data_IF_125407802811
#
_entry.id   IF_125407802811
#
_cell.length_a   1.000
_cell.length_b   1.000
_cell.length_c   1.000
_cell.angle_alpha   90.00
_cell.angle_beta   90.00
_cell.angle_gamma   90.00
#
_symmetry.space_group_name_H-M   'P 1'
#
loop_
_entity.id
_entity.type
_entity.pdbx_description
1 polymer ?
#
# COMPACT_ATOMS: atom_id res chain seq x y z
N UNK A 1 5.47 4.25 21.61
CA UNK A 1 5.28 4.48 20.26
C UNK A 1 6.02 5.25 19.39
N UNK A 2 7.36 4.70 19.12
CA UNK A 2 8.00 5.62 18.67
C UNK A 2 7.50 5.83 16.69
N UNK A 3 8.19 6.75 15.68
CA UNK A 3 7.69 6.70 14.43
C UNK A 3 7.76 5.64 13.79
N UNK A 4 9.04 4.98 13.91
CA UNK A 4 8.96 3.63 12.85
C UNK A 4 8.02 2.66 13.50
N UNK A 5 7.48 2.28 15.13
CA UNK A 5 6.78 1.37 15.48
C UNK A 5 5.39 1.22 15.07
N UNK A 6 5.05 3.29 14.33
CA UNK A 6 3.87 3.66 13.82
C UNK A 6 3.77 3.40 12.36
N UNK A 7 5.23 3.49 12.02
CA UNK A 7 5.00 3.08 10.03
C UNK A 7 4.79 1.41 10.20
N UNK A 8 5.24 1.01 11.17
CA UNK A 8 5.64 -0.58 10.86
C UNK A 8 3.76 -1.04 11.27
N UNK A 9 2.92 -0.16 12.12
CA UNK A 9 1.95 -0.82 12.72
C UNK A 9 0.97 -0.02 11.19
N UNK A 10 1.41 0.71 10.71
CA UNK A 10 0.68 0.85 9.31
C UNK A 10 0.48 -0.12 7.73
N UNK A 11 1.95 -0.50 7.91
CA UNK A 11 2.03 -2.27 7.25
C UNK A 11 1.21 -2.98 7.31
N UNK A 12 1.09 -3.10 8.59
CA UNK A 12 0.17 -4.59 9.20
C UNK A 12 -0.88 -4.69 9.41
N UNK A 13 -1.40 -3.22 9.39
CA UNK A 13 -3.13 -2.85 9.44
C UNK A 13 -3.32 -3.10 7.43
N UNK A 14 -2.20 -2.22 6.61
CA UNK A 14 -2.77 -2.13 5.08
C UNK A 14 -2.36 -3.95 4.82
N UNK A 15 -1.56 -4.75 5.61
CA UNK A 15 -1.90 -5.97 4.98
C UNK A 15 -3.31 -6.83 5.35
N UNK A 16 -3.43 -6.38 6.66
CA UNK A 16 -4.55 -6.93 6.98
C UNK A 16 -6.24 -6.73 6.53
N UNK A 17 -6.36 -5.62 5.87
CA UNK A 17 -7.18 -4.72 5.02
C UNK A 17 -6.56 -5.38 3.72
N UNK A 18 -5.82 -5.44 3.16
CA UNK A 18 -5.77 -6.51 1.95
C UNK A 18 -6.41 -7.99 1.94
N UNK A 19 -6.06 -8.92 3.30
CA UNK A 19 -6.61 -9.76 3.50
C UNK A 19 -8.15 -9.91 3.50
N UNK A 20 -8.84 -8.58 4.04
CA UNK A 20 -10.35 -8.71 4.52
C UNK A 20 -10.55 -8.36 3.40
N UNK A 21 -10.01 -7.40 2.29
CA UNK A 21 -10.66 -7.13 0.74
C UNK A 21 -10.84 -8.57 0.01
N UNK A 22 -9.41 -9.67 0.25
CA UNK A 22 -9.75 -10.68 -0.55
C UNK A 22 -11.10 -11.53 0.14
N UNK A 23 -10.79 -11.70 1.68
CA UNK A 23 -12.23 -12.80 2.21
C UNK A 23 -13.26 -11.96 2.69
N UNK A 24 -13.55 -10.54 1.64
CA UNK A 24 -14.81 -10.29 2.05
C UNK A 24 -16.00 -10.96 0.95
N UNK A 25 -16.92 -11.03 1.50
CA UNK A 25 -18.28 -12.43 0.81
C UNK A 25 -18.57 -11.75 -0.12
N UNK A 26 -18.89 -10.52 0.25
CA UNK A 26 -19.85 -9.24 -0.97
C UNK A 26 -19.36 -8.08 -1.28
N UNK A 27 -19.76 -7.77 -2.64
CA UNK A 27 -19.13 -6.64 -3.73
C UNK A 27 -19.10 -5.27 -2.24
N UNK A 28 -20.00 -5.17 -1.79
CA UNK A 28 -20.45 -4.16 -0.62
C UNK A 28 -19.15 -4.21 0.49
N UNK A 29 -18.84 -5.37 1.10
CA UNK A 29 -17.79 -5.47 1.83
C UNK A 29 -16.27 -5.08 1.16
N UNK A 30 -16.53 -5.49 0.15
CA UNK A 30 -14.66 -5.55 -0.39
C UNK A 30 -14.97 -4.13 -0.80
N UNK A 31 -16.02 -3.20 -1.02
CA UNK A 31 -16.08 -1.63 -1.63
C UNK A 31 -15.93 -0.95 -0.03
N UNK A 32 -16.41 -1.45 1.11
CA UNK A 32 -15.72 -0.97 2.58
C UNK A 32 -14.58 -0.99 3.00
N UNK A 33 -13.98 -2.38 2.76
CA UNK A 33 -12.42 -2.22 2.95
C UNK A 33 -11.27 -1.46 1.80
N UNK A 34 -11.89 -1.92 1.14
CA UNK A 34 -11.38 -0.76 -0.07
C UNK A 34 -10.84 1.05 0.13
N UNK A 35 -12.23 1.20 0.90
CA UNK A 35 -12.48 2.82 0.92
C UNK A 35 -11.74 2.79 2.09
N UNK A 36 -11.15 2.01 3.37
CA UNK A 36 -10.30 2.09 4.23
C UNK A 36 -8.95 2.04 3.62
N UNK A 37 -8.77 1.19 3.14
CA UNK A 37 -7.64 0.82 2.21
C UNK A 37 -7.09 2.19 1.63
N UNK A 38 -7.83 2.90 0.85
CA UNK A 38 -7.08 3.45 0.13
C UNK A 38 -7.09 5.21 1.55
N UNK A 39 -8.16 4.65 2.19
CA UNK A 39 -7.77 5.87 3.20
C UNK A 39 -6.21 6.15 3.88
N UNK A 40 -6.24 4.42 4.64
CA UNK A 40 -4.89 4.45 5.67
C UNK A 40 -3.65 4.17 4.47
N UNK A 41 -3.55 3.94 3.37
CA UNK A 41 -2.40 3.81 2.68
C UNK A 41 -2.15 5.41 2.31
N UNK A 42 -3.04 5.98 1.86
CA UNK A 42 -2.80 7.90 1.77
C UNK A 42 -2.53 8.16 2.54
N UNK A 43 -2.62 8.44 3.85
CA UNK A 43 -2.15 8.87 5.21
C UNK A 43 -0.62 8.55 5.31
N UNK A 44 -0.03 6.62 4.88
CA UNK A 44 0.57 6.34 5.24
C UNK A 44 1.90 6.64 4.57
N UNK A 45 1.42 6.58 3.21
CA UNK A 45 2.38 7.01 1.71
C UNK A 45 2.86 8.61 2.27
N UNK A 46 1.73 9.87 2.38
CA UNK A 46 1.99 11.19 2.68
C UNK A 46 2.85 11.12 4.00
N UNK A 47 3.18 10.33 4.95
CA UNK A 47 4.01 10.81 6.24
C UNK A 47 5.21 10.36 5.39
N UNK A 48 5.42 9.22 5.06
CA UNK A 48 6.90 8.61 4.28
C UNK A 48 6.69 9.51 3.12
N UNK A 49 6.67 10.31 2.65
CA UNK A 49 7.18 11.21 1.56
C UNK A 49 7.42 12.12 2.20
N UNK A 50 6.70 13.10 2.83
CA UNK A 50 6.62 14.30 3.39
C UNK A 50 7.65 14.68 4.45
N UNK A 51 8.18 13.33 5.24
CA UNK A 51 8.48 13.42 6.07
C UNK A 51 9.66 12.33 6.20
N UNK A 52 9.63 10.97 5.84
CA UNK A 52 10.25 9.99 6.62
C UNK A 52 11.63 9.84 5.33
N UNK A 53 11.23 10.02 3.94
CA UNK A 53 12.21 10.01 2.96
C UNK A 53 13.33 11.72 2.82
N UNK A 54 12.46 12.14 2.69
CA UNK A 54 12.98 13.92 3.07
C UNK A 54 14.15 13.78 3.95
N UNK A 55 13.91 12.87 5.30
CA UNK A 55 14.99 13.04 6.42
C UNK A 55 15.63 11.60 6.27
N UNK A 56 15.13 10.30 5.66
CA UNK A 56 16.62 9.50 5.52
C UNK A 56 17.56 9.52 4.62
N UNK A 57 17.02 10.88 3.31
CA UNK A 57 17.54 11.19 2.48
C UNK A 57 19.03 12.01 2.65
N UNK A 58 18.80 12.93 3.97
CA UNK A 58 19.70 13.83 4.56
C UNK A 58 20.62 13.15 5.72
N UNK A 59 20.09 11.81 6.12
CA UNK A 59 21.06 11.26 6.89
C UNK A 59 21.62 10.12 6.96
N UNK A 60 20.62 9.44 5.58
CA UNK A 60 21.31 8.13 5.17
C UNK A 60 22.21 8.07 3.94
N UNK A 61 21.91 8.81 2.98
CA UNK A 61 22.37 9.35 1.67
C UNK A 61 21.99 7.46 0.69
N UNK A 62 20.60 7.73 0.81
CA UNK A 62 20.33 6.42 0.13
C UNK A 62 19.26 6.66 -0.34
N UNK A 63 19.55 7.34 -1.78
CA UNK A 63 19.09 8.41 -2.61
C UNK A 63 18.39 7.85 -4.00
N UNK A 64 18.85 6.47 -4.31
CA UNK A 64 18.44 5.18 -5.29
C UNK A 64 16.95 4.53 -4.95
N UNK A 65 17.39 4.43 -3.42
CA UNK A 65 16.77 3.62 -2.77
C UNK A 65 15.18 3.91 -2.72
N UNK A 66 15.42 5.23 -2.13
CA UNK A 66 14.59 6.29 -2.00
C UNK A 66 13.38 6.07 -2.95
N UNK A 67 14.26 6.75 -4.76
CA UNK A 67 13.35 7.08 -5.61
C UNK A 67 13.03 5.87 -6.10
N UNK A 68 13.57 4.92 -5.79
CA UNK A 68 12.73 3.22 -6.04
C UNK A 68 11.32 3.40 -5.16
N UNK A 69 11.56 3.46 -4.01
CA UNK A 69 10.18 3.34 -3.10
C UNK A 69 9.00 4.59 -3.78
N UNK A 70 9.34 5.84 -3.79
CA UNK A 70 8.54 6.73 -4.58
C UNK A 70 7.82 6.12 -5.95
N UNK A 71 8.39 5.41 -6.98
CA UNK A 71 8.46 5.25 -7.85
C UNK A 71 7.21 3.99 -7.76
N UNK A 72 7.44 3.34 -6.74
CA UNK A 72 6.43 2.24 -6.34
C UNK A 72 5.20 3.05 -5.86
N UNK A 73 5.45 3.84 -4.74
CA UNK A 73 3.96 4.54 -4.16
C UNK A 73 3.34 5.11 -5.49
N UNK A 74 3.91 5.32 -6.16
CA UNK A 74 3.18 6.01 -7.49
C UNK A 74 2.71 4.93 -8.25
N UNK A 75 2.60 3.64 -8.23
CA UNK A 75 2.17 2.77 -8.37
C UNK A 75 0.86 2.16 -7.69
N UNK A 76 1.40 1.91 -6.77
CA UNK A 76 -0.06 1.85 -5.38
C UNK A 76 -1.09 3.14 -5.63
N UNK A 77 -0.63 4.18 -5.38
CA UNK A 77 -1.65 5.53 -5.99
C UNK A 77 -2.42 5.25 -7.06
N UNK A 78 -2.02 5.50 -8.23
CA UNK A 78 -2.47 4.74 -9.41
C UNK A 78 -3.75 3.78 -9.39
N UNK A 79 -3.08 2.61 -8.97
CA UNK A 79 -4.35 1.36 -8.91
C UNK A 79 -5.26 1.27 -7.82
N UNK A 80 -4.74 2.63 -7.09
CA UNK A 80 -6.25 3.43 -5.75
C UNK A 80 -6.93 4.48 -6.51
N UNK A 81 -6.51 4.97 -6.77
CA UNK A 81 -7.04 6.10 -8.00
C UNK A 81 -8.30 5.46 -9.28
N UNK A 82 -7.52 4.19 -9.67
CA UNK A 82 -8.78 3.11 -10.37
C UNK A 82 -9.62 2.70 -10.03
N UNK A 83 -8.90 1.71 -8.91
CA UNK A 83 -10.03 1.55 -7.67
C UNK A 83 -11.19 2.27 -6.83
N UNK A 84 -10.80 3.04 -6.82
CA UNK A 84 -11.68 4.49 -6.33
C UNK A 84 -12.88 4.89 -7.13
N UNK A 85 -12.08 4.97 -8.49
CA UNK A 85 -12.94 5.60 -9.84
C UNK A 85 -13.65 4.12 -10.36
N UNK A 86 -13.30 3.19 -10.02
CA UNK A 86 -14.18 1.74 -10.70
C UNK A 86 -15.69 2.41 -10.08
N UNK A 87 -16.53 1.72 -11.23
CA UNK A 87 -18.72 1.89 -10.98
C UNK A 87 -18.41 0.56 -10.25
N UNK A 88 -19.42 0.75 -9.71
CA UNK A 88 -19.85 -0.31 -8.24
C UNK A 88 -19.89 -1.93 -9.11
N UNK A 89 -18.99 -1.99 -10.03
CA UNK A 89 -19.08 -3.33 -11.20
C UNK A 89 -18.50 -3.23 -12.48
N UNK A 90 -16.93 -3.54 -11.97
CA UNK A 90 -16.03 -3.71 -13.11
C UNK A 90 -16.01 -5.13 -13.22
N UNK A 91 -15.73 -5.51 -14.52
CA UNK A 91 -15.51 -6.86 -14.67
C UNK A 91 -14.84 -7.67 -14.18
N UNK A 92 -14.88 -9.07 -13.35
CA UNK A 92 -14.43 -9.93 -12.28
C UNK A 92 -12.70 -9.77 -12.58
N UNK A 93 -12.37 -9.79 -14.42
CA UNK A 93 -10.93 -10.14 -14.72
C UNK A 93 -9.92 -8.61 -14.16
N UNK A 94 -10.47 -7.67 -14.75
CA UNK A 94 -10.00 -6.32 -14.98
C UNK A 94 -9.15 -5.88 -13.41
N UNK A 95 -9.63 -6.46 -12.49
CA UNK A 95 -9.19 -5.80 -10.80
C UNK A 95 -8.85 -7.13 -10.01
N UNK A 96 -8.63 -7.95 -10.78
CA UNK A 96 -8.51 -8.70 -9.61
C UNK A 96 -6.90 -8.92 -9.79
N UNK A 97 -6.69 -9.01 -11.21
CA UNK A 97 -5.22 -9.36 -11.57
C UNK A 97 -4.13 -8.03 -10.97
N UNK A 98 -4.18 -7.03 -11.22
CA UNK A 98 -3.70 -5.96 -10.78
C UNK A 98 -3.54 -5.92 -9.38
N UNK A 99 -4.43 -6.24 -8.90
CA UNK A 99 -4.80 -5.58 -7.19
C UNK A 99 -3.77 -6.95 -6.54
N UNK A 100 -4.10 -8.30 -7.10
CA UNK A 100 -3.19 -9.62 -6.27
C UNK A 100 -1.62 -9.10 -6.61
N UNK A 101 -1.05 -8.65 -8.13
CA UNK A 101 -0.03 -8.20 -8.31
C UNK A 101 0.51 -7.43 -7.17
N UNK A 102 -0.08 -6.03 -7.46
CA UNK A 102 0.24 -5.37 -6.73
C UNK A 102 0.71 -5.67 -4.56
N UNK A 103 -0.37 -6.61 -4.27
CA UNK A 103 -0.34 -7.42 -3.19
C UNK A 103 0.53 -8.18 -3.08
N UNK A 104 0.98 -9.06 -4.40
CA UNK A 104 2.31 -10.17 -4.32
C UNK A 104 3.47 -9.30 -4.12
N UNK A 105 3.78 -8.35 -5.02
CA UNK A 105 4.97 -7.66 -4.87
C UNK A 105 5.31 -7.05 -3.52
N UNK A 106 4.03 -6.48 -3.15
CA UNK A 106 4.29 -5.72 -1.71
C UNK A 106 4.33 -6.93 -0.33
N UNK A 107 3.41 -8.09 -0.24
CA UNK A 107 3.97 -9.07 0.51
C UNK A 107 5.51 -9.86 0.22
N UNK A 108 6.08 -9.88 -0.96
CA UNK A 108 7.12 -10.47 -1.39
C UNK A 108 8.48 -9.82 -0.71
N UNK A 109 8.05 -8.58 -0.48
CA UNK A 109 9.45 -7.41 0.19
C UNK A 109 8.55 -7.69 1.25
N UNK A 110 8.02 -7.22 2.03
CA UNK A 110 8.04 -7.53 3.51
C UNK A 110 8.63 -9.20 4.16
N UNK A 111 8.20 -9.55 3.25
CA UNK A 111 8.92 -11.42 3.69
C UNK A 111 10.07 -11.67 3.28
N UNK A 112 10.98 -10.71 2.29
CA UNK A 112 12.21 -10.60 1.81
C UNK A 112 13.51 -10.18 2.38
N UNK A 113 12.86 -9.37 3.64
CA UNK A 113 13.94 -9.20 4.22
C UNK A 113 14.52 -10.26 4.85
N UNK A 114 15.81 -10.07 4.67
CA UNK A 114 17.03 -11.01 5.45
C UNK A 114 16.71 -10.98 6.82
N UNK A 115 16.79 -11.79 7.74
CA UNK A 115 16.93 -11.66 9.54
C UNK A 115 18.16 -11.66 9.49
N UNK A 116 18.74 -10.37 9.65
CA UNK A 116 20.17 -9.86 10.66
C UNK A 116 19.68 -9.93 11.99
#
# INVERSE_FOLDING_TARGET
MDAIDLLKHDHRMVEQLFRDHRSAATPAQRKAVLEILVRELSKHAAVEELLFYPFADRTVGREEEIKRHLQEHMTVKRLLAELDSAPDRPPALAMAAPVAAAYDRLRDRLQSRPRT
#
